data_IF_059960707756
#
_entry.id   IF_059960707756
#
_cell.length_a   1.000
_cell.length_b   1.000
_cell.length_c   1.000
_cell.angle_alpha   90.00
_cell.angle_beta   90.00
_cell.angle_gamma   90.00
#
_symmetry.space_group_name_H-M   'P 1'
#
loop_
_entity.id
_entity.type
_entity.pdbx_description
1 polymer ?
#
# COMPACT_ATOMS: atom_id res chain seq x y z
N UNK A 1 43.40 5.86 37.09
CA UNK A 1 43.56 6.09 35.73
C UNK A 1 41.96 5.57 35.20
N UNK A 2 40.75 5.96 35.75
CA UNK A 2 39.23 5.50 35.34
C UNK A 2 38.66 6.24 34.58
N UNK A 3 39.12 7.62 35.09
CA UNK A 3 38.31 8.71 34.63
C UNK A 3 37.90 8.97 32.92
N UNK A 4 39.03 8.09 31.85
CA UNK A 4 39.71 8.65 30.57
C UNK A 4 38.68 7.01 30.31
N UNK A 5 38.13 5.94 30.76
CA UNK A 5 37.28 5.60 30.16
C UNK A 5 35.94 5.18 30.25
N UNK A 6 35.40 6.08 30.91
CA UNK A 6 33.91 6.89 30.75
C UNK A 6 33.66 7.55 29.65
N UNK A 7 34.54 8.22 28.72
CA UNK A 7 34.00 8.86 27.69
C UNK A 7 32.85 8.67 26.21
N UNK A 8 34.11 7.25 25.83
CA UNK A 8 33.31 6.30 24.66
C UNK A 8 32.16 5.85 25.18
N UNK A 9 31.75 5.50 26.80
CA UNK A 9 30.41 4.06 27.27
C UNK A 9 29.09 5.80 26.89
N UNK A 10 29.87 7.05 27.26
CA UNK A 10 28.52 8.18 27.24
C UNK A 10 28.41 8.53 25.88
N UNK A 11 29.54 8.52 25.17
CA UNK A 11 28.56 8.13 23.07
C UNK A 11 27.26 7.85 22.84
N UNK A 12 27.63 6.24 23.49
CA UNK A 12 26.82 5.18 22.97
C UNK A 12 25.86 5.37 23.79
N UNK A 13 25.21 5.79 24.91
CA UNK A 13 24.06 6.09 25.40
C UNK A 13 23.26 6.84 24.80
N UNK A 14 24.30 8.07 24.08
CA UNK A 14 23.12 9.20 22.98
C UNK A 14 22.68 8.51 22.20
N UNK A 15 23.17 7.56 21.31
CA UNK A 15 22.69 6.95 20.35
C UNK A 15 21.73 6.16 20.69
N UNK A 16 21.36 5.42 21.72
CA UNK A 16 20.35 4.91 21.93
C UNK A 16 19.30 5.33 22.29
N UNK A 17 19.46 7.37 22.61
CA UNK A 17 18.56 7.95 22.70
C UNK A 17 17.44 8.23 22.11
N UNK A 18 17.99 8.08 20.79
CA UNK A 18 16.83 8.36 18.98
C UNK A 18 15.37 7.24 19.74
N UNK A 19 14.93 8.04 20.50
CA UNK A 19 13.19 7.23 20.62
C UNK A 19 12.50 7.53 19.17
N UNK A 20 12.28 6.13 18.63
CA UNK A 20 11.56 6.65 17.72
C UNK A 20 10.21 7.42 18.31
N UNK A 21 9.75 8.35 17.25
CA UNK A 21 8.74 8.95 17.82
C UNK A 21 7.34 8.49 17.73
N UNK A 22 7.46 7.38 16.66
CA UNK A 22 6.79 6.28 16.06
C UNK A 22 5.79 5.46 17.21
N UNK A 23 6.40 5.31 18.44
CA UNK A 23 5.66 4.99 19.67
C UNK A 23 4.35 5.89 19.97
N UNK A 24 4.69 6.87 19.51
CA UNK A 24 3.52 8.12 20.70
C UNK A 24 2.84 8.75 19.52
N UNK A 25 3.40 8.66 18.43
CA UNK A 25 2.54 9.60 17.23
C UNK A 25 1.64 8.32 16.55
N UNK A 26 0.28 8.78 16.06
CA UNK A 26 -0.58 7.82 15.43
C UNK A 26 -0.39 7.98 13.74
N UNK A 27 1.20 8.34 13.65
CA UNK A 27 2.12 7.88 12.11
C UNK A 27 2.42 6.72 12.41
N UNK A 28 2.75 6.05 11.35
CA UNK A 28 4.03 4.91 11.11
C UNK A 28 5.39 5.31 10.21
N UNK A 29 6.11 5.03 10.32
CA UNK A 29 7.44 5.77 9.20
C UNK A 29 7.56 4.08 8.02
N UNK A 30 7.70 4.94 6.90
CA UNK A 30 7.34 3.93 5.85
C UNK A 30 8.36 4.10 4.91
N UNK A 31 9.28 3.53 5.15
CA UNK A 31 10.67 3.56 4.05
C UNK A 31 10.26 2.88 2.65
N UNK A 32 10.97 3.24 1.38
CA UNK A 32 10.65 3.49 0.22
C UNK A 32 12.26 3.11 -0.46
N UNK A 33 11.85 2.73 -2.13
CA UNK A 33 13.71 3.29 -2.84
C UNK A 33 13.49 4.63 -2.91
N UNK A 34 12.58 5.50 -2.77
CA UNK A 34 13.14 6.94 -2.55
C UNK A 34 13.18 7.66 -1.28
N UNK A 35 12.68 6.96 0.33
CA UNK A 35 13.59 7.39 1.29
C UNK A 35 12.41 7.07 2.16
N UNK A 36 12.64 7.29 3.56
CA UNK A 36 11.78 7.51 4.48
C UNK A 36 10.27 8.70 4.42
N UNK A 37 9.02 8.44 5.01
CA UNK A 37 8.16 9.51 5.42
C UNK A 37 7.22 8.84 6.52
N UNK A 38 6.59 9.71 7.10
CA UNK A 38 5.89 9.26 8.29
C UNK A 38 4.62 9.66 7.99
N UNK A 39 3.69 8.63 8.08
CA UNK A 39 2.11 8.81 7.16
C UNK A 39 1.28 8.16 8.63
N UNK A 40 0.12 9.19 8.90
CA UNK A 40 -0.76 8.98 9.19
C UNK A 40 -1.29 7.01 9.25
N UNK A 41 -1.57 6.52 10.89
CA UNK A 41 -2.31 5.25 10.53
C UNK A 41 -3.74 4.94 10.00
N UNK A 42 -4.44 6.20 10.00
CA UNK A 42 -5.55 6.25 9.10
C UNK A 42 -5.92 6.45 7.80
N UNK A 43 -4.67 6.95 7.21
CA UNK A 43 -4.27 6.89 6.02
C UNK A 43 -4.36 6.15 5.27
N UNK A 44 -5.64 5.79 4.49
CA UNK A 44 -5.68 4.70 3.39
C UNK A 44 -5.00 5.24 2.25
N UNK A 45 -4.04 4.35 1.42
CA UNK A 45 -3.46 5.20 0.32
C UNK A 45 -4.18 3.94 -0.30
N UNK A 46 -5.08 5.16 -1.88
CA UNK A 46 -5.40 4.53 -2.89
C UNK A 46 -4.15 3.90 -3.79
N UNK A 47 -3.85 2.66 -3.58
CA UNK A 47 -2.85 1.93 -5.00
C UNK A 47 -4.10 1.88 -5.54
N UNK A 48 -3.28 2.98 -6.75
CA UNK A 48 -3.78 2.31 -8.14
C UNK A 48 -3.16 1.19 -9.30
N UNK A 49 -4.32 -0.01 -8.55
CA UNK A 49 -4.21 -1.30 -9.38
C UNK A 49 -3.91 -0.94 -10.85
N UNK A 50 -2.41 -1.37 -11.51
CA UNK A 50 -2.03 -1.18 -12.44
C UNK A 50 -3.00 -1.44 -13.66
N UNK A 51 -3.00 -0.65 -14.73
CA UNK A 51 -4.05 -0.61 -15.52
C UNK A 51 -3.59 -1.97 -16.92
N UNK A 52 -2.76 -2.61 -16.48
CA UNK A 52 -2.41 -4.13 -16.61
C UNK A 52 -3.67 -5.03 -16.22
N UNK A 53 -4.53 -5.13 -15.29
CA UNK A 53 -5.17 -5.60 -15.04
C UNK A 53 -6.71 -5.28 -16.06
N UNK A 54 -6.92 -4.34 -16.30
CA UNK A 54 -7.96 -3.84 -17.09
C UNK A 54 -7.97 -4.69 -18.72
N UNK A 55 -7.09 -5.28 -18.56
CA UNK A 55 -7.54 -6.86 -19.77
C UNK A 55 -9.08 -6.76 -19.57
N UNK A 56 -9.96 -6.88 -20.12
CA UNK A 56 -11.90 -7.11 -19.82
C UNK A 56 -11.31 -8.86 -20.43
N UNK A 57 -12.05 -9.80 -19.34
CA UNK A 57 -11.90 -11.41 -19.36
C UNK A 57 -12.57 -11.88 -20.31
N UNK A 58 -11.80 -12.49 -21.49
CA UNK A 58 -12.35 -12.74 -22.68
C UNK A 58 -13.46 -13.78 -22.53
N UNK A 59 -14.10 -14.42 -21.58
CA UNK A 59 -15.44 -14.53 -21.18
C UNK A 59 -16.26 -13.18 -21.40
N UNK A 60 -16.20 -11.99 -21.10
CA UNK A 60 -16.97 -11.10 -21.24
C UNK A 60 -16.99 -10.49 -22.62
N UNK A 61 -15.96 -10.42 -23.76
CA UNK A 61 -15.35 -10.35 -25.26
C UNK A 61 -17.14 -11.41 -25.31
N UNK A 62 -16.59 -12.64 -25.20
CA UNK A 62 -17.67 -13.40 -26.07
C UNK A 62 -19.06 -13.40 -25.74
N UNK A 63 -18.95 -12.61 -24.79
CA UNK A 63 -20.47 -12.64 -24.18
C UNK A 63 -20.97 -11.37 -24.75
N UNK A 64 -20.33 -10.62 -24.75
CA UNK A 64 -20.77 -9.37 -25.48
C UNK A 64 -21.42 -9.10 -27.01
N UNK A 65 -20.11 -10.22 -27.54
CA UNK A 65 -20.61 -10.65 -28.90
C UNK A 65 -22.17 -11.44 -29.44
N UNK A 66 -22.26 -12.38 -28.02
CA UNK A 66 -23.42 -12.82 -28.35
C UNK A 66 -24.55 -12.16 -27.50
N UNK A 67 -24.74 -11.04 -26.79
CA UNK A 67 -25.58 -9.96 -26.31
C UNK A 67 -26.01 -9.65 -27.49
N UNK A 68 -25.73 -9.30 -28.46
CA UNK A 68 -26.06 -8.42 -29.51
C UNK A 68 -27.59 -9.50 -30.27
N UNK A 69 -27.00 -10.72 -30.16
CA UNK A 69 -27.96 -11.60 -31.20
C UNK A 69 -28.98 -12.36 -30.00
N UNK A 70 -29.13 -12.64 -28.91
CA UNK A 70 -28.85 -13.07 -27.94
C UNK A 70 -29.48 -12.55 -26.36
N UNK A 71 -30.72 -12.23 -26.61
CA UNK A 71 -31.36 -11.38 -25.20
C UNK A 71 -31.17 -12.06 -23.91
N UNK A 72 -31.04 -13.22 -23.96
CA UNK A 72 -30.38 -13.64 -22.57
C UNK A 72 -29.21 -13.83 -22.59
N UNK A 73 -28.16 -14.01 -23.21
CA UNK A 73 -26.86 -13.07 -23.33
C UNK A 73 -26.41 -11.82 -22.46
N UNK A 74 -27.30 -10.80 -23.71
CA UNK A 74 -27.48 -9.19 -22.70
C UNK A 74 -28.20 -9.50 -21.44
N UNK A 75 -28.75 -10.16 -20.79
CA UNK A 75 -29.06 -10.09 -19.39
C UNK A 75 -28.18 -10.41 -18.63
N UNK A 76 -27.24 -11.91 -19.15
CA UNK A 76 -26.34 -12.45 -17.92
C UNK A 76 -24.75 -11.13 -18.33
N UNK A 77 -24.59 -10.63 -19.37
CA UNK A 77 -23.53 -9.53 -19.37
C UNK A 77 -24.22 -8.51 -18.69
N UNK A 78 -25.32 -7.90 -18.44
CA UNK A 78 -26.34 -6.31 -17.86
C UNK A 78 -25.41 -6.98 -16.04
N UNK A 79 -25.79 -8.30 -15.89
CA UNK A 79 -25.85 -8.62 -14.66
C UNK A 79 -24.45 -8.73 -14.14
N UNK A 80 -23.28 -9.14 -14.80
CA UNK A 80 -21.96 -8.47 -14.50
C UNK A 80 -21.55 -7.59 -14.44
N UNK A 81 -21.78 -6.34 -15.29
CA UNK A 81 -21.30 -5.10 -14.77
C UNK A 81 -22.44 -4.22 -13.75
N UNK A 82 -23.21 -5.04 -13.47
CA UNK A 82 -23.85 -4.22 -11.53
C UNK A 82 -23.19 -4.52 -10.56
N UNK A 83 -22.53 -5.85 -10.82
CA UNK A 83 -21.62 -6.43 -9.62
C UNK A 83 -20.08 -5.25 -8.88
#
# INVERSE_FOLDING_TARGET
>A
MHRRLLAPGLLLLLAACAQDPSTISNTVRICDDTGCSDRPKDQVSYQKRDDSEDREDPRIVALKQAAKAQPKAAYDLGLRYFR
#
